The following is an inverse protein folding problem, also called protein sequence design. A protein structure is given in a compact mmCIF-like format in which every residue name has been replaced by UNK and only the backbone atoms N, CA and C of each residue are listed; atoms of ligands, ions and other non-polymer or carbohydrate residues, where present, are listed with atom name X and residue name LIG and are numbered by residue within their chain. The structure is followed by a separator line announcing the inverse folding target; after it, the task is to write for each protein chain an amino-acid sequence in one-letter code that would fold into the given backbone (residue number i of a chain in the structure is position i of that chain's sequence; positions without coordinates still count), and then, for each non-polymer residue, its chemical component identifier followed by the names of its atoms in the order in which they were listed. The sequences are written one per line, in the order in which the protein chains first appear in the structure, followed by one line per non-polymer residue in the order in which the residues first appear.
data_IF_537522041687
#
_entry.id   IF_537522041687
#
_cell.length_a   1.000
_cell.length_b   1.000
_cell.length_c   1.000
_cell.angle_alpha   90.00
_cell.angle_beta   90.00
_cell.angle_gamma   90.00
#
_symmetry.space_group_name_H-M   'P 1'
#
loop_
_entity.id
_entity.type
_entity.pdbx_description
1 polymer ?
#
# COMPACT_ATOMS: atom_id res chain seq x y z
N UNK A 1 -18.72 -2.54 -9.49
CA UNK A 1 -18.48 -3.36 -8.38
C UNK A 1 -18.68 -4.70 -8.67
N UNK A 2 -19.13 -5.40 -9.80
CA UNK A 2 -19.42 -6.57 -10.59
C UNK A 2 -18.10 -7.20 -10.98
N UNK A 3 -17.30 -6.11 -11.75
CA UNK A 3 -15.72 -6.89 -11.60
C UNK A 3 -14.56 -7.13 -11.28
N UNK A 4 -15.05 -6.21 -10.22
CA UNK A 4 -13.59 -6.32 -8.66
C UNK A 4 -14.48 -8.12 -7.89
N UNK A 5 -15.60 -8.06 -7.66
CA UNK A 5 -15.81 -9.24 -7.23
C UNK A 5 -15.66 -10.69 -7.74
N UNK A 6 -15.80 -10.39 -8.93
CA UNK A 6 -14.73 -11.49 -10.08
C UNK A 6 -13.67 -11.84 -9.75
N UNK A 7 -12.52 -10.57 -9.72
CA UNK A 7 -11.22 -10.95 -9.62
C UNK A 7 -11.42 -10.91 -8.13
N UNK A 8 -11.55 -10.44 -7.12
CA UNK A 8 -11.67 -10.85 -5.56
C UNK A 8 -11.58 -12.40 -5.42
N UNK A 9 -12.54 -13.10 -5.92
CA UNK A 9 -13.42 -14.40 -6.22
C UNK A 9 -12.29 -15.69 -6.36
N UNK A 10 -11.92 -14.85 -7.59
CA UNK A 10 -10.98 -15.30 -8.57
C UNK A 10 -9.78 -15.87 -8.00
N UNK A 11 -9.22 -14.52 -7.40
CA UNK A 11 -7.91 -14.31 -6.96
C UNK A 11 -8.16 -15.43 -5.33
N UNK A 12 -8.81 -15.32 -4.43
CA UNK A 12 -9.58 -16.74 -3.27
C UNK A 12 -9.04 -18.10 -4.12
N UNK A 13 -10.08 -18.05 -5.06
CA UNK A 13 -9.83 -19.44 -5.44
C UNK A 13 -8.49 -20.05 -5.89
N UNK A 14 -7.70 -19.19 -6.49
CA UNK A 14 -6.86 -19.92 -7.19
C UNK A 14 -5.35 -20.07 -5.66
N UNK A 15 -5.81 -18.85 -4.67
CA UNK A 15 -4.88 -19.13 -3.16
C UNK A 15 -5.67 -20.10 -2.69
N UNK A 16 -6.88 -20.72 -2.88
CA UNK A 16 -7.38 -22.07 -2.25
C UNK A 16 -7.29 -23.65 -3.12
N UNK A 17 -6.81 -23.17 -4.64
CA UNK A 17 -6.37 -24.10 -5.34
C UNK A 17 -4.70 -24.18 -5.23
N UNK A 18 -3.89 -23.41 -4.94
CA UNK A 18 -2.62 -23.23 -4.45
C UNK A 18 -2.52 -24.07 -3.00
N UNK A 19 -3.28 -24.10 -1.92
CA UNK A 19 -2.99 -24.74 -0.77
C UNK A 19 -3.16 -25.93 -1.12
N UNK A 20 -4.41 -26.52 -1.92
CA UNK A 20 -4.65 -27.85 -2.09
C UNK A 20 -3.53 -28.18 -2.67
N UNK A 21 -2.41 -27.82 -3.69
CA UNK A 21 -1.90 -28.07 -4.22
C UNK A 21 -0.54 -28.52 -3.60
N UNK A 22 -0.43 -27.56 -2.71
CA UNK A 22 0.73 -27.60 -1.63
C UNK A 22 0.55 -28.66 -0.57
N UNK A 23 -0.47 -28.92 -0.32
CA UNK A 23 -0.88 -30.22 1.03
C UNK A 23 -0.55 -31.67 0.21
N UNK A 24 -1.29 -31.47 -0.93
CA UNK A 24 -1.36 -32.99 -1.95
C UNK A 24 -0.30 -33.04 -2.86
N UNK A 25 0.56 -31.94 -2.47
CA UNK A 25 2.05 -32.57 -3.92
C UNK A 25 1.49 -32.70 -5.40
N UNK A 26 -0.01 -31.80 -5.63
CA UNK A 26 0.10 -32.41 -6.95
C UNK A 26 0.94 -31.61 -8.27
N UNK A 27 1.76 -30.67 -8.24
CA UNK A 27 2.23 -30.00 -9.35
C UNK A 27 2.08 -29.15 -10.33
N UNK A 28 1.00 -28.33 -9.29
CA UNK A 28 0.03 -27.17 -10.30
C UNK A 28 1.26 -25.93 -10.13
N UNK A 29 2.42 -25.89 -10.70
CA UNK A 29 3.16 -24.78 -10.68
C UNK A 29 2.61 -23.31 -11.28
N UNK A 30 1.65 -23.94 -12.55
CA UNK A 30 1.66 -22.63 -13.30
C UNK A 30 0.19 -21.88 -12.70
N UNK A 31 -0.26 -22.33 -11.35
CA UNK A 31 -1.53 -21.68 -10.36
C UNK A 31 -0.66 -19.98 -9.70
N UNK A 32 0.79 -20.16 -9.43
CA UNK A 32 2.02 -19.11 -9.62
C UNK A 32 1.50 -17.94 -10.45
N UNK A 33 1.57 -18.22 -11.53
CA UNK A 33 1.57 -17.25 -12.43
C UNK A 33 -0.10 -16.75 -12.80
N UNK A 34 -0.93 -17.06 -12.56
CA UNK A 34 -1.97 -16.65 -13.08
C UNK A 34 -2.26 -16.18 -10.90
N UNK A 35 -1.97 -16.59 -10.00
CA UNK A 35 -1.79 -16.30 -8.78
C UNK A 35 -1.36 -14.90 -8.71
N UNK A 36 -0.49 -14.17 -9.17
CA UNK A 36 0.61 -13.13 -9.31
C UNK A 36 -0.13 -12.52 -9.93
N UNK A 37 -0.77 -12.40 -11.54
CA UNK A 37 -1.33 -11.76 -12.42
C UNK A 37 -2.69 -11.27 -11.76
N UNK A 38 -3.65 -12.15 -10.52
CA UNK A 38 -5.08 -11.89 -9.71
C UNK A 38 -4.50 -11.19 -8.68
N UNK A 39 -3.37 -10.80 -7.96
CA UNK A 39 -3.04 -10.38 -6.80
C UNK A 39 -2.67 -8.86 -7.33
N UNK A 40 -1.78 -8.63 -8.55
CA UNK A 40 -1.89 -7.22 -8.95
C UNK A 40 -2.91 -6.77 -9.46
N UNK A 41 -3.74 -7.27 -9.68
CA UNK A 41 -5.45 -6.68 -10.70
C UNK A 41 -5.96 -6.65 -8.93
N UNK A 42 -6.30 -7.36 -7.90
CA UNK A 42 -6.66 -7.21 -6.62
C UNK A 42 -5.89 -5.85 -6.28
N UNK A 43 -5.03 -5.66 -6.28
CA UNK A 43 -4.16 -4.73 -5.66
C UNK A 43 -5.15 -3.35 -6.08
N UNK A 44 -4.52 -3.39 -6.74
CA UNK A 44 -4.85 -1.91 -7.83
C UNK A 44 -6.79 -1.71 -8.32
N UNK A 45 -7.44 -2.83 -8.02
CA UNK A 45 -8.80 -2.54 -8.20
C UNK A 45 -9.37 -1.49 -7.17
N UNK A 46 -8.95 -1.93 -5.81
CA UNK A 46 -9.24 -0.93 -4.90
C UNK A 46 -9.53 0.51 -5.00
N UNK A 47 -8.57 0.95 -5.88
CA UNK A 47 -7.73 2.32 -6.03
C UNK A 47 -9.05 2.89 -7.60
N UNK A 48 -9.10 1.74 -8.42
CA UNK A 48 -10.28 2.72 -9.18
C UNK A 48 -11.68 2.59 -9.01
N UNK A 49 -11.64 1.50 -7.76
CA UNK A 49 -12.95 1.58 -6.61
C UNK A 49 -13.36 2.61 -5.83
N UNK A 50 -12.51 3.21 -5.04
CA UNK A 50 -12.47 4.85 -4.85
C UNK A 50 -12.62 6.10 -6.14
N UNK A 51 -12.07 5.79 -6.95
CA UNK A 51 -11.72 6.74 -8.11
C UNK A 51 -13.46 6.56 -8.74
N UNK A 52 -14.05 6.05 -8.19
CA UNK A 52 -15.83 5.74 -9.12
C UNK A 52 -16.54 6.30 -7.59
N UNK A 53 -16.27 6.55 -6.14
CA UNK A 53 -16.79 7.14 -5.48
C UNK A 53 -17.14 8.68 -5.67
N UNK A 54 -18.31 9.63 -5.12
CA UNK A 54 -18.79 10.79 -5.32
C UNK A 54 -17.21 11.63 -4.43
N UNK A 55 -16.83 11.32 -3.65
CA UNK A 55 -15.53 12.10 -2.61
C UNK A 55 -14.72 11.59 -3.08
N UNK A 56 -14.19 11.96 -4.25
CA UNK A 56 -13.25 11.33 -4.70
C UNK A 56 -11.87 11.97 -5.18
N UNK A 57 -11.69 13.52 -4.46
CA UNK A 57 -10.51 14.62 -4.61
C UNK A 57 -9.26 13.88 -4.46
N UNK A 58 -8.85 13.17 -3.73
CA UNK A 58 -7.52 12.41 -3.10
C UNK A 58 -7.45 11.27 -4.62
N UNK A 59 -8.18 10.92 -4.72
CA UNK A 59 -8.61 9.62 -6.24
C UNK A 59 -8.80 10.07 -7.00
N UNK A 60 -8.29 11.31 -7.36
CA UNK A 60 -8.48 11.97 -9.26
C UNK A 60 -7.90 11.25 -10.03
N UNK A 61 -6.53 11.36 -9.67
CA UNK A 61 -5.42 10.07 -10.04
C UNK A 61 -5.48 8.72 -10.29
N UNK A 62 -6.25 7.96 -10.88
CA UNK A 62 -6.59 6.82 -10.81
C UNK A 62 -5.34 6.10 -11.03
N UNK A 63 -4.20 6.59 -11.95
CA UNK A 63 -2.74 5.75 -11.80
C UNK A 63 -2.18 5.69 -10.77
N UNK A 64 -1.87 7.05 -10.29
CA UNK A 64 -1.21 7.68 -9.00
C UNK A 64 -1.66 6.63 -8.16
N UNK A 65 -3.58 6.73 -7.68
CA UNK A 65 -3.35 5.81 -6.74
C UNK A 65 -3.59 4.37 -7.13
N UNK A 66 -3.80 4.09 -8.34
CA UNK A 66 -3.47 2.38 -8.13
C UNK A 66 -1.89 2.15 -8.03
N UNK A 67 -0.96 2.89 -8.44
CA UNK A 67 0.37 3.03 -8.29
C UNK A 67 0.61 3.03 -6.81
N UNK A 68 0.50 3.45 -5.89
CA UNK A 68 0.47 3.36 -4.30
C UNK A 68 -0.68 2.36 -3.60
N UNK A 69 -1.62 2.01 -4.24
CA UNK A 69 -2.10 0.87 -3.55
C UNK A 69 -1.17 -0.30 -4.30
N UNK A 70 -0.82 -0.76 -4.81
CA UNK A 70 0.75 -1.67 -5.24
C UNK A 70 1.57 -1.74 -4.74
N UNK A 71 2.64 -0.62 -4.29
CA UNK A 71 3.25 -0.20 -3.39
C UNK A 71 3.25 -0.82 -2.15
N UNK A 72 2.41 -0.24 -1.62
CA UNK A 72 1.43 -0.47 -0.27
C UNK A 72 1.40 -1.72 -0.27
N UNK A 73 0.67 -2.90 -1.35
CA UNK A 73 0.07 -4.10 -1.01
C UNK A 73 1.48 -4.75 -1.21
N UNK A 74 2.62 -4.35 -2.07
CA UNK A 74 3.83 -5.35 -2.27
C UNK A 74 4.70 -4.97 -0.82
N UNK A 75 4.90 -3.42 -0.23
CA UNK A 75 5.14 -3.48 1.47
C UNK A 75 4.38 -4.35 2.40
N UNK A 76 2.63 -4.28 2.95
CA UNK A 76 2.38 -4.95 3.49
C UNK A 76 3.24 -6.72 3.02
N UNK A 77 2.86 -6.91 2.39
CA UNK A 77 3.35 -8.37 2.02
C UNK A 77 4.76 -8.60 2.10
N UNK A 78 5.50 -8.40 1.81
CA UNK A 78 7.15 -8.06 2.18
C UNK A 78 7.39 -8.02 3.91
N UNK A 79 6.58 -6.81 4.41
CA UNK A 79 6.72 -7.16 5.94
C UNK A 79 6.05 -8.52 6.47
N UNK A 80 4.76 -9.12 6.04
CA UNK A 80 4.50 -10.30 6.84
C UNK A 80 5.59 -10.98 6.44
N UNK A 81 6.12 -11.81 5.34
CA UNK A 81 6.95 -12.85 5.14
C UNK A 81 8.23 -12.11 5.49
N UNK A 82 8.74 -11.19 6.15
CA UNK A 82 9.84 -10.90 6.99
C UNK A 82 9.39 -11.73 8.58
N UNK A 83 8.11 -11.51 8.66
CA UNK A 83 8.14 -11.99 10.22
C UNK A 83 7.39 -13.39 9.89
N UNK A 84 6.96 -13.86 8.98
CA UNK A 84 6.58 -15.57 9.21
C UNK A 84 7.85 -16.27 8.85
N UNK A 85 9.05 -15.90 8.25
CA UNK A 85 10.17 -16.51 7.57
C UNK A 85 10.99 -15.50 7.98
N UNK A 86 11.83 -15.55 8.99
CA UNK A 86 13.18 -14.97 9.55
C UNK A 86 14.22 -15.01 8.70
N UNK A 87 14.71 -16.23 7.74
CA UNK A 87 15.47 -16.70 6.34
C UNK A 87 15.53 -16.08 5.52
N UNK A 88 14.26 -15.29 5.49
CA UNK A 88 13.84 -14.40 4.23
C UNK A 88 14.61 -12.85 4.28
N UNK A 89 15.18 -12.39 5.75
CA UNK A 89 14.67 -11.17 5.77
C UNK A 89 16.08 -10.54 5.01
N UNK A 90 16.65 -11.33 4.57
CA UNK A 90 18.09 -10.62 4.27
C UNK A 90 17.81 -10.58 2.30
N UNK A 91 17.21 -10.90 2.01
CA UNK A 91 16.78 -11.35 0.64
C UNK A 91 15.86 -10.22 0.36
N UNK A 92 14.84 -10.16 1.36
CA UNK A 92 13.83 -9.37 0.53
C UNK A 92 13.60 -7.64 1.59
N UNK A 93 14.42 -7.34 2.42
CA UNK A 93 14.98 -6.83 2.66
C UNK A 93 15.30 -5.27 1.86
N UNK A 94 15.68 -5.29 1.18
CA UNK A 94 15.78 -4.24 -0.17
C UNK A 94 14.18 -4.18 -1.08
N UNK A 95 13.63 -4.75 -1.07
CA UNK A 95 12.15 -5.22 -1.91
C UNK A 95 11.47 -3.62 -0.57
N UNK A 96 11.34 -3.86 0.56
CA UNK A 96 11.24 -3.14 1.29
C UNK A 96 11.97 -1.51 1.26
N UNK A 97 12.71 -1.66 1.22
CA UNK A 97 13.94 -0.39 1.14
C UNK A 97 12.81 -0.05 -0.34
N UNK A 98 13.34 -0.30 -1.30
CA UNK A 98 12.95 0.63 -2.56
C UNK A 98 11.27 0.89 -2.28
N UNK A 99 10.20 -0.28 -2.01
CA UNK A 99 9.03 0.36 -2.07
C UNK A 99 8.56 1.36 -0.67
N UNK A 100 9.30 1.91 0.31
CA UNK A 100 9.04 2.61 1.02
C UNK A 100 10.20 4.35 0.34
N UNK A 101 11.22 4.10 -0.57
CA UNK A 101 11.26 4.93 -1.35
C UNK A 101 10.50 5.23 -2.35
N UNK A 102 9.93 4.60 -2.89
CA UNK A 102 8.79 4.87 -3.90
C UNK A 102 7.51 5.19 -3.44
N UNK A 103 7.26 5.23 -2.49
CA UNK A 103 5.57 5.51 -1.19
C UNK A 103 6.41 7.10 -1.15
N UNK A 104 7.54 7.01 -0.62
CA UNK A 104 8.13 8.59 -0.51
C UNK A 104 7.87 9.97 -1.75
N UNK A 105 8.39 8.99 -2.76
CA UNK A 105 7.76 9.67 -3.86
C UNK A 105 6.89 9.94 -4.15
N UNK A 106 5.61 8.96 -4.33
CA UNK A 106 4.72 9.17 -4.54
C UNK A 106 4.22 9.95 -3.75
N UNK A 107 3.73 9.85 -2.24
CA UNK A 107 3.49 11.04 -1.53
C UNK A 107 3.93 12.72 -2.03
N UNK A 108 5.52 12.68 -2.06
CA UNK A 108 5.84 14.28 -2.58
C UNK A 108 5.22 14.18 -3.50
N UNK A 109 5.15 13.94 -4.61
CA UNK A 109 4.39 14.01 -5.80
C UNK A 109 2.90 14.49 -5.40
N UNK A 110 2.32 13.80 -4.74
CA UNK A 110 0.88 14.34 -4.26
C UNK A 110 0.67 15.61 -3.33
N UNK A 111 1.94 15.87 -2.60
CA UNK A 111 1.78 17.44 -1.86
C UNK A 111 2.29 18.12 -2.50
N UNK A 112 3.06 18.04 -3.42
CA UNK A 112 4.02 19.57 -4.36
C UNK A 112 3.85 19.80 -5.72
N UNK A 113 3.17 18.71 -6.19
CA UNK A 113 2.41 18.83 -7.75
C UNK A 113 1.42 19.66 -7.52
N UNK A 114 1.12 20.56 -8.23
CA UNK A 114 -0.29 21.40 -8.96
C UNK A 114 -1.15 20.48 -8.77
N UNK A 115 -2.51 20.85 -8.56
CA UNK A 115 -3.63 20.13 -8.95
C UNK A 115 -4.90 20.61 -9.39
N UNK A 116 -5.48 20.31 -10.22
CA UNK A 116 -6.34 21.04 -11.22
C UNK A 116 -7.89 21.18 -10.62
N UNK A 117 -8.11 20.94 -9.35
CA UNK A 117 -9.32 20.69 -8.93
C UNK A 117 -9.26 21.96 -7.80
N UNK A 118 -10.10 22.61 -6.99
CA UNK A 118 -10.29 23.06 -5.73
C UNK A 118 -10.11 22.05 -4.47
N UNK A 119 -11.22 21.51 -4.71
CA UNK A 119 -11.38 20.40 -3.30
C UNK A 119 -10.15 19.48 -3.60
N UNK A 120 -9.18 18.74 -4.32
CA UNK A 120 -8.65 18.02 -3.82
C UNK A 120 -6.91 18.91 -3.55
N UNK A 121 -7.26 20.40 -3.78
CA UNK A 121 -6.33 20.99 -3.17
C UNK A 121 -6.91 21.08 -1.73
N UNK A 122 -8.05 21.73 -1.24
CA UNK A 122 -8.10 21.29 -0.17
C UNK A 122 -8.33 20.33 0.79
N UNK A 123 -8.52 19.63 0.12
CA UNK A 123 -8.02 18.06 0.79
C UNK A 123 -6.96 17.57 0.92
N UNK A 124 -5.75 18.25 0.13
CA UNK A 124 -4.02 17.97 0.95
C UNK A 124 -4.00 19.19 1.53
N UNK A 125 -4.60 20.28 2.11
CA UNK A 125 -4.73 21.53 3.34
C UNK A 125 -5.06 20.73 4.56
N UNK A 126 -6.26 20.06 4.29
CA UNK A 126 -6.59 19.34 5.21
C UNK A 126 -5.75 18.30 5.72
N UNK A 127 -4.84 17.77 4.95
CA UNK A 127 -4.07 16.36 5.41
C UNK A 127 -2.55 17.02 5.67
N UNK A 128 -1.95 18.07 5.05
CA UNK A 128 -1.18 18.85 6.07
C UNK A 128 -0.70 19.62 6.85
N UNK A 129 -1.93 20.45 7.04
CA UNK A 129 -2.13 21.28 7.94
C UNK A 129 -3.02 21.26 8.73
N UNK A 130 -4.46 20.96 8.45
CA UNK A 130 -5.70 20.38 9.37
C UNK A 130 -5.76 20.00 10.38
N UNK A 131 -6.90 19.21 10.94
CA UNK A 131 -6.78 18.10 11.81
C UNK A 131 -6.41 16.67 11.81
N UNK A 132 -5.57 16.24 10.74
CA UNK A 132 -5.70 15.22 11.08
C UNK A 132 -4.09 15.22 10.41
N UNK A 133 -3.12 15.87 10.05
CA UNK A 133 -1.85 16.31 9.97
C UNK A 133 -1.18 15.57 10.58
N UNK A 134 -0.99 15.92 12.41
CA UNK A 134 -0.84 14.73 12.80
C UNK A 134 -0.52 13.87 12.71
N UNK A 135 -1.41 12.68 12.27
CA UNK A 135 -1.70 11.43 11.98
C UNK A 135 -1.01 11.09 10.56
N UNK A 136 -1.39 12.21 9.45
CA UNK A 136 -0.23 11.98 8.74
C UNK A 136 1.24 12.23 8.75
N UNK A 137 1.58 13.40 9.30
CA UNK A 137 3.27 13.50 9.79
C UNK A 137 3.90 12.51 10.21
N UNK A 138 3.07 12.07 11.11
CA UNK A 138 3.25 10.50 12.14
C UNK A 138 3.69 9.55 11.37
N UNK A 139 2.51 9.23 10.36
CA UNK A 139 2.51 8.10 9.21
C UNK A 139 3.98 8.36 8.29
N UNK A 140 4.39 9.56 8.04
CA UNK A 140 5.13 9.27 7.40
C UNK A 140 6.98 9.61 7.95
N UNK A 141 7.06 9.72 9.04
CA UNK A 141 8.25 10.27 9.94
C UNK A 141 8.45 8.69 10.30
N UNK A 142 7.21 7.97 11.42
CA UNK A 142 7.55 7.09 12.35
C UNK A 142 7.18 6.03 10.81
N UNK A 143 6.45 5.89 10.17
CA UNK A 143 6.90 4.97 8.70
C UNK A 143 7.05 4.29 7.42
N UNK A 144 7.88 5.61 7.33
CA UNK A 144 8.86 5.55 6.19
C UNK A 144 10.45 6.40 6.24
N UNK A 145 10.25 7.92 7.00
CA UNK A 145 11.67 7.89 7.36
C UNK A 145 12.39 7.43 8.03
N UNK A 146 11.98 6.98 9.28
CA UNK A 146 13.06 6.51 10.31
C UNK A 146 12.83 4.84 9.61
N UNK A 147 12.03 4.00 9.77
CA UNK A 147 12.58 2.81 8.87
C UNK A 147 13.74 2.77 7.67
N UNK A 148 13.40 3.83 6.72
CA UNK A 148 14.30 4.17 5.68
C UNK A 148 15.58 4.24 6.17
N UNK A 149 16.09 5.21 7.35
CA UNK A 149 17.15 5.65 7.82
C UNK A 149 17.67 4.25 8.57
N UNK A 150 16.81 3.34 9.22
CA UNK A 150 17.34 2.21 10.16
C UNK A 150 17.83 1.07 9.05
N UNK A 151 16.75 0.58 8.04
CA UNK A 151 17.43 -0.20 6.85
C UNK A 151 18.77 0.25 6.27
N UNK A 152 18.75 1.76 6.19
CA UNK A 152 20.05 2.51 5.42
C UNK A 152 21.46 2.39 6.18
N UNK A 153 21.01 2.19 7.91
CA UNK A 153 22.21 2.23 8.68
C UNK A 153 22.78 1.17 8.95
N UNK A 154 21.96 0.02 9.33
CA UNK A 154 22.18 -1.20 9.69
C UNK A 154 21.29 -2.21 9.30
N UNK A 155 21.46 -3.43 8.65
CA UNK A 155 19.70 -4.21 8.04
C UNK A 155 20.20 -5.66 8.73
N UNK A 156 20.51 -5.06 9.99
CA UNK A 156 20.27 -6.56 11.08
C UNK A 156 18.78 -6.91 10.71
N UNK A 157 18.92 -8.27 11.55
CA UNK A 157 17.34 -9.02 11.26
C UNK A 157 16.40 -8.49 12.44
N UNK A 158 17.10 -7.71 13.72
CA UNK A 158 16.25 -6.98 14.38
C UNK A 158 15.50 -5.31 14.19
N UNK A 159 16.97 -4.71 13.50
CA UNK A 159 16.29 -3.75 13.06
C UNK A 159 15.65 -3.76 11.72
N UNK A 160 15.40 -4.59 11.12
CA UNK A 160 14.85 -5.06 9.52
C UNK A 160 12.93 -5.21 10.75
N UNK A 161 13.11 -6.13 11.14
CA UNK A 161 11.40 -6.32 11.88
C UNK A 161 11.20 -5.41 12.77
N UNK A 162 11.77 -4.21 13.65
CA UNK A 162 11.41 -2.96 13.80
C UNK A 162 11.22 -2.39 12.99
N UNK A 163 11.80 -1.89 11.57
CA UNK A 163 11.38 -0.99 10.44
C UNK A 163 10.33 -1.77 9.78
N UNK A 164 10.12 -2.92 9.89
CA UNK A 164 8.78 -3.59 9.43
C UNK A 164 7.44 -3.42 10.05
N UNK A 165 7.54 -3.24 11.09
CA UNK A 165 6.70 -2.75 12.32
C UNK A 165 6.35 -1.56 12.37
N UNK A 166 7.13 -0.65 12.48
CA UNK A 166 7.06 0.70 11.99
C UNK A 166 6.26 1.23 11.24
N UNK A 167 6.92 0.43 10.03
CA UNK A 167 6.23 0.75 8.48
C UNK A 167 4.50 0.06 8.26
N UNK A 168 4.36 -0.81 8.70
CA UNK A 168 3.43 -0.90 8.96
C UNK A 168 2.42 -0.11 9.63
N UNK A 169 2.69 0.88 10.94
CA UNK A 169 1.77 1.75 11.44
C UNK A 169 1.90 3.23 10.70
N UNK A 170 2.94 3.06 9.72
CA UNK A 170 2.72 4.33 8.77
C UNK A 170 1.86 4.26 8.01
N UNK A 171 1.67 2.84 7.09
CA UNK A 171 0.52 2.13 6.36
C UNK A 171 -0.41 2.81 6.69
N UNK A 172 -0.98 1.96 7.75
CA UNK A 172 -2.24 2.38 8.53
C UNK A 172 -2.50 4.22 8.77
N UNK A 173 -1.54 4.72 9.46
CA UNK A 173 -1.77 5.82 9.39
C UNK A 173 -2.35 7.28 8.20
N UNK A 174 -1.49 6.86 7.52
CA UNK A 174 -0.95 7.37 6.09
C UNK A 174 -2.69 7.24 5.31
N UNK A 175 -3.03 5.56 5.47
CA UNK A 175 -4.52 5.19 4.47
C UNK A 175 -5.51 5.75 5.43
N UNK A 176 -5.21 5.94 6.59
CA UNK A 176 -6.67 6.52 7.53
C UNK A 176 -6.81 7.54 7.09
N UNK A 177 -5.77 8.44 7.24
CA UNK A 177 -6.02 9.99 6.51
C UNK A 177 -6.48 10.05 5.21
N UNK A 178 -6.05 9.22 4.29
CA UNK A 178 -6.49 9.68 3.03
C UNK A 178 -7.85 8.93 2.89
N UNK A 179 -8.75 7.92 3.70
CA UNK A 179 -9.99 7.61 3.55
C UNK A 179 -10.79 8.45 4.07
N UNK A 180 -10.73 9.63 5.59
CA UNK A 180 -11.34 10.12 6.12
C UNK A 180 -10.96 11.55 5.47
N UNK A 181 -9.98 12.38 5.25
CA UNK A 181 -10.57 13.46 4.65
C UNK A 181 -11.21 13.33 3.51
N UNK A 182 -11.39 13.07 2.22
CA UNK A 182 -12.25 13.15 1.33
C UNK A 182 -14.16 12.99 1.67
N UNK A 183 -14.16 12.50 3.03
CA UNK A 183 -15.32 12.63 3.54
C UNK A 183 -15.94 13.39 4.42
N UNK A 184 -14.81 14.69 4.49
CA UNK A 184 -14.90 15.90 5.72
C UNK A 184 -15.04 16.85 4.14
N UNK A 185 -15.21 17.04 3.13
CA UNK A 185 -15.39 17.68 1.76
C UNK A 185 -16.36 18.11 1.34
N UNK A 186 -17.36 18.54 1.54
CA UNK A 186 -18.65 18.94 1.01
C UNK A 186 -18.50 18.59 -1.01
N UNK A 187 -19.73 17.81 -1.14
CA UNK A 187 -19.75 17.84 -2.49
C UNK A 187 -20.64 18.85 -3.03
N UNK A 188 -19.51 19.11 -3.91
CA UNK A 188 -20.03 20.59 -4.64
C UNK A 188 -20.24 20.06 -6.22
#
# INVERSE_FOLDING_TARGET
MVRGAYIITAFGGLVTLKLIDTTFELGMDFLWYFGMVFSVLGAIYTAFLFAQARARDLWQSKWTSALHMLIHAIMAGTIVMMFVDILLVDKIVDILLWCIVINLVIIAKEIFFPHNFSDTKQAITLMTKGYYSRYFWTGIVLGNLIPLSMLLISPDIIICLVAAALATIGIFLTELVRIRIPQMIPLS
#
